data_IF_000079827068
#
_entry.id   IF_000079827068
#
_cell.length_a   1.000
_cell.length_b   1.000
_cell.length_c   1.000
_cell.angle_alpha   90.00
_cell.angle_beta   90.00
_cell.angle_gamma   90.00
#
_symmetry.space_group_name_H-M   'P 1'
#
loop_
_entity.id
_entity.type
_entity.pdbx_description
1 polymer ?
#
# COMPACT_ATOMS: atom_id res chain seq x y z
N UNK A 1 -21.61 0.16 18.56
CA UNK A 1 -21.93 -0.16 16.95
C UNK A 1 -20.35 -0.20 16.47
N UNK A 2 -20.41 -1.42 15.76
CA UNK A 2 -18.62 -1.55 15.29
C UNK A 2 -18.44 -1.45 13.99
N UNK A 3 -17.02 -0.77 14.13
CA UNK A 3 -16.64 -0.20 12.83
C UNK A 3 -16.23 -1.35 11.74
N UNK A 4 -16.14 -1.10 10.88
CA UNK A 4 -15.77 -2.04 10.09
C UNK A 4 -14.30 -2.06 9.57
N UNK A 5 -13.65 -3.62 10.07
CA UNK A 5 -12.49 -3.96 9.80
C UNK A 5 -11.90 -3.70 8.80
N UNK A 6 -11.29 -2.89 8.54
CA UNK A 6 -10.06 -2.61 7.78
C UNK A 6 -9.31 -3.50 7.04
N UNK A 7 -9.47 -4.50 6.48
CA UNK A 7 -9.25 -5.90 6.40
C UNK A 7 -8.44 -5.95 4.84
N UNK A 8 -8.30 -4.69 4.17
CA UNK A 8 -8.23 -4.84 3.02
C UNK A 8 -6.66 -5.29 2.54
N UNK A 9 -6.70 -6.37 1.64
CA UNK A 9 -5.49 -7.32 1.84
C UNK A 9 -4.46 -6.62 1.03
N UNK A 10 -3.24 -6.02 1.31
CA UNK A 10 -2.48 -5.23 0.31
C UNK A 10 -1.74 -6.41 -0.54
N UNK A 11 -2.09 -7.51 0.13
CA UNK A 11 -1.21 -8.36 -0.46
C UNK A 11 -1.85 -8.99 -1.65
N UNK A 12 -2.98 -8.55 -1.91
CA UNK A 12 -3.57 -8.61 -3.23
C UNK A 12 -3.55 -7.38 -4.61
N UNK A 13 -2.84 -6.21 -3.77
CA UNK A 13 -2.35 -4.81 -4.99
C UNK A 13 -1.57 -5.49 -6.28
N UNK A 14 -0.77 -6.49 -5.65
CA UNK A 14 0.15 -7.17 -6.92
C UNK A 14 -0.25 -9.01 -6.89
N UNK A 15 -0.86 -9.38 -7.29
CA UNK A 15 -1.31 -10.65 -7.12
C UNK A 15 0.04 -11.66 -8.05
N UNK A 16 -0.09 -10.96 -9.28
CA UNK A 16 0.80 -11.52 -9.75
C UNK A 16 3.18 -11.70 -9.47
N UNK A 17 2.63 -10.67 -8.61
CA UNK A 17 4.69 -10.72 -8.41
C UNK A 17 4.71 -11.28 -6.75
N UNK A 18 3.21 -11.87 -6.07
CA UNK A 18 3.46 -12.22 -4.63
C UNK A 18 4.61 -12.99 -3.95
N UNK A 19 5.49 -14.09 -4.96
CA UNK A 19 6.22 -14.53 -4.43
C UNK A 19 7.63 -13.42 -4.84
N UNK A 20 7.49 -12.55 -5.55
CA UNK A 20 8.42 -11.42 -5.93
C UNK A 20 8.83 -10.52 -4.29
N UNK A 21 7.54 -9.98 -4.26
CA UNK A 21 7.30 -9.31 -3.22
C UNK A 21 7.89 -10.12 -1.91
N UNK A 22 7.51 -10.80 -1.29
CA UNK A 22 7.69 -11.89 -0.12
C UNK A 22 9.21 -11.72 -0.06
N UNK A 23 10.37 -12.05 -1.25
CA UNK A 23 11.26 -11.95 -1.53
C UNK A 23 11.79 -10.67 -1.37
N UNK A 24 11.49 -9.35 -2.03
CA UNK A 24 12.04 -8.62 -1.84
C UNK A 24 12.41 -8.25 -0.29
N UNK A 25 10.87 -8.20 0.09
CA UNK A 25 10.64 -8.11 1.67
C UNK A 25 11.92 -8.11 2.58
N UNK A 26 12.41 -9.15 2.27
CA UNK A 26 13.37 -10.21 3.11
C UNK A 26 14.78 -9.45 2.54
N UNK A 27 15.25 -8.91 1.10
CA UNK A 27 16.14 -9.01 0.93
C UNK A 27 16.69 -7.38 0.74
N UNK A 28 15.21 -6.64 0.49
CA UNK A 28 15.66 -5.15 0.67
C UNK A 28 14.90 -4.32 1.66
N UNK A 29 15.36 -3.89 2.33
CA UNK A 29 14.80 -3.33 4.41
C UNK A 29 13.96 -2.29 3.13
N UNK A 30 14.44 -1.32 2.36
CA UNK A 30 14.16 0.09 1.52
C UNK A 30 12.53 -0.62 1.22
N UNK A 31 12.54 -1.36 -0.06
CA UNK A 31 10.97 -2.15 -0.03
C UNK A 31 10.16 -2.48 0.48
N UNK A 32 10.47 -3.30 1.71
CA UNK A 32 9.77 -3.57 3.25
C UNK A 32 8.83 -2.30 3.90
N UNK A 33 9.87 -1.57 4.31
CA UNK A 33 9.40 -0.01 4.51
C UNK A 33 8.45 0.54 3.90
N UNK A 34 8.57 0.64 2.31
CA UNK A 34 7.87 1.26 1.97
C UNK A 34 6.30 0.13 1.53
N UNK A 35 6.35 -1.14 1.67
CA UNK A 35 5.28 -1.84 1.52
C UNK A 35 4.52 -1.65 2.75
N UNK A 36 5.16 -1.66 4.16
CA UNK A 36 4.79 -1.61 5.06
C UNK A 36 3.60 -0.38 5.30
N UNK A 37 4.42 0.98 4.87
CA UNK A 37 3.87 2.33 4.73
C UNK A 37 2.74 2.39 3.73
N UNK A 38 2.53 1.54 2.60
CA UNK A 38 1.52 1.60 2.08
C UNK A 38 0.49 1.01 2.36
N UNK A 39 0.72 -0.09 3.24
CA UNK A 39 -0.42 -0.50 4.03
C UNK A 39 -0.79 0.16 5.05
N UNK A 40 -0.06 0.83 5.84
CA UNK A 40 -0.52 1.94 6.96
C UNK A 40 -1.70 2.77 6.28
N UNK A 41 -1.27 3.25 5.51
CA UNK A 41 -1.34 4.77 4.83
C UNK A 41 -3.19 3.69 4.25
N UNK A 42 -3.38 2.57 3.40
CA UNK A 42 -4.84 2.00 2.61
C UNK A 42 -5.32 2.33 4.44
N UNK A 43 -5.18 1.30 4.81
CA UNK A 43 -5.47 1.14 6.96
C UNK A 43 -6.13 2.69 7.15
N UNK A 44 -5.27 3.43 7.00
CA UNK A 44 -6.00 4.97 7.82
C UNK A 44 -6.50 5.70 6.47
N UNK A 45 -6.77 5.24 5.33
CA UNK A 45 -7.50 5.85 4.31
C UNK A 45 -8.79 5.00 4.98
N UNK A 46 -8.85 3.97 4.60
CA UNK A 46 -10.33 3.21 5.09
C UNK A 46 -10.61 3.51 6.32
N UNK A 47 -9.90 4.04 7.72
CA UNK A 47 -10.80 4.44 8.69
C UNK A 47 -11.48 5.75 8.59
N UNK A 48 -10.40 6.72 8.11
CA UNK A 48 -10.88 8.07 7.54
C UNK A 48 -12.64 7.85 6.74
N UNK A 49 -12.50 7.07 5.65
CA UNK A 49 -13.52 6.98 5.16
C UNK A 49 -15.01 6.85 5.86
N UNK A 50 -14.67 6.04 7.18
CA UNK A 50 -15.72 5.88 7.88
C UNK A 50 -16.45 7.28 8.54
N UNK A 51 -15.10 7.73 8.64
CA UNK A 51 -15.72 9.45 9.06
C UNK A 51 -16.18 10.28 8.29
N UNK A 52 -17.64 10.93 8.34
CA UNK A 52 -17.89 11.75 7.23
C UNK A 52 -17.24 12.94 7.68
N UNK A 53 -16.98 13.55 8.96
CA UNK A 53 -16.51 14.86 8.69
C UNK A 53 -15.02 14.84 8.38
N UNK A 54 -14.15 13.96 8.73
CA UNK A 54 -13.05 13.89 8.40
C UNK A 54 -12.68 14.31 6.55
N UNK A 55 -13.63 13.14 6.04
CA UNK A 55 -13.98 13.34 5.00
C UNK A 55 -14.42 14.52 4.06
N UNK A 56 -15.58 15.44 4.32
CA UNK A 56 -15.69 16.58 4.22
C UNK A 56 -14.46 18.02 4.53
N UNK A 57 -13.46 17.66 5.66
CA UNK A 57 -12.38 18.40 5.52
C UNK A 57 -11.46 17.95 4.67
N UNK A 58 -11.97 16.69 4.16
CA UNK A 58 -10.56 17.29 2.85
C UNK A 58 -9.41 16.23 3.09
N UNK A 59 -8.90 15.42 4.21
CA UNK A 59 -8.10 14.77 5.13
C UNK A 59 -7.89 13.65 4.09
N UNK A 60 -8.51 13.00 3.98
CA UNK A 60 -8.41 12.16 2.71
C UNK A 60 -7.00 11.90 0.98
N UNK A 61 -7.52 13.21 0.98
CA UNK A 61 -7.08 13.30 -0.13
C UNK A 61 -5.45 13.31 -0.05
N UNK A 62 -4.53 14.16 0.66
CA UNK A 62 -2.93 13.87 0.70
C UNK A 62 -2.42 12.50 1.02
N UNK A 63 -3.57 11.87 1.85
CA UNK A 63 -3.08 10.64 1.99
C UNK A 63 -3.01 9.16 0.73
N UNK A 64 -4.47 9.80 -0.16
CA UNK A 64 -4.53 8.80 -1.02
C UNK A 64 -3.30 9.12 -2.32
N UNK A 65 -2.95 10.78 -2.26
CA UNK A 65 -2.11 11.30 -3.21
C UNK A 65 -0.39 9.81 -2.69
N UNK A 66 -1.02 10.06 -1.36
CA UNK A 66 0.91 9.74 -1.40
C UNK A 66 1.15 8.46 -1.03
N UNK A 67 -0.15 7.28 -1.04
CA UNK A 67 -0.36 6.12 -0.97
C UNK A 67 0.08 5.70 -2.72
N UNK A 68 -0.81 6.54 -3.67
CA UNK A 68 -0.53 6.36 -4.94
C UNK A 68 1.08 6.12 -5.43
N UNK A 69 1.20 7.44 -4.87
CA UNK A 69 3.13 7.83 -4.80
C UNK A 69 4.19 6.11 -4.43
N UNK A 70 3.58 5.58 -3.48
CA UNK A 70 4.63 4.42 -2.50
C UNK A 70 4.03 3.65 -3.53
N UNK A 71 2.75 3.34 -4.10
CA UNK A 71 2.43 2.32 -4.89
C UNK A 71 3.02 2.02 -6.25
N UNK A 72 3.34 3.13 -6.47
CA UNK A 72 4.18 3.17 -8.13
C UNK A 72 5.53 3.32 -7.96
N UNK A 73 6.05 3.88 -6.50
CA UNK A 73 7.60 3.01 -6.61
C UNK A 73 7.29 1.84 -6.04
N UNK A 74 6.97 0.98 -5.77
CA UNK A 74 6.77 -0.61 -5.49
C UNK A 74 6.43 -0.99 -6.64
N UNK A 75 5.68 -0.60 -7.53
CA UNK A 75 5.54 -1.29 -9.19
C UNK A 75 7.23 -1.33 -10.09
N UNK A 76 7.76 -0.08 -9.37
CA UNK A 76 8.51 0.08 -9.97
C UNK A 76 9.92 -1.03 -10.01
N UNK A 77 10.38 -1.19 -8.78
CA UNK A 77 10.99 -1.98 -8.40
C UNK A 77 10.55 -3.56 -8.65
N UNK A 78 9.42 -4.06 -8.50
CA UNK A 78 9.03 -5.18 -8.89
C UNK A 78 9.59 -5.34 -10.09
N UNK A 79 9.07 -4.18 -11.30
CA UNK A 79 8.90 -4.67 -12.54
C UNK A 79 10.28 -4.55 -12.91
N UNK A 80 11.54 -3.45 -12.29
CA UNK A 80 12.87 -3.83 -12.73
C UNK A 80 13.32 -5.25 -11.90
N UNK A 81 12.95 -5.66 -10.73
CA UNK A 81 13.51 -6.85 -10.65
C UNK A 81 13.16 -8.06 -11.50
N UNK A 82 11.67 -8.13 -12.20
CA UNK A 82 11.07 -9.62 -12.92
C UNK A 82 12.18 -8.97 -13.73
N UNK A 83 12.50 -8.05 -14.88
CA UNK A 83 12.87 -8.05 -16.06
C UNK A 83 14.59 -8.23 -15.70
N UNK A 84 15.27 -8.33 -14.48
CA UNK A 84 16.16 -9.32 -13.85
C UNK A 84 16.70 -10.39 -14.11
N UNK A 85 15.35 -11.18 -13.76
CA UNK A 85 15.40 -12.57 -13.44
C UNK A 85 14.88 -13.10 -14.60
N UNK A 86 14.27 -11.96 -15.84
CA UNK A 86 13.94 -12.92 -17.22
C UNK A 86 15.36 -13.42 -18.00
#
# INVERSE_FOLDING_TARGET
>A
MKLKVCNKKTKLMFPEYRDMIQQLREDNPYFSKMFDDHEALDQEICLLEQDPVRIHRGEIEPLKRKKLFIKDQLYRILKGAQLKTS
#
